data_IF_476168323735
#
_entry.id   IF_476168323735
#
_cell.length_a   1.000
_cell.length_b   1.000
_cell.length_c   1.000
_cell.angle_alpha   90.00
_cell.angle_beta   90.00
_cell.angle_gamma   90.00
#
_symmetry.space_group_name_H-M   'P 1'
#
loop_
_entity.id
_entity.type
_entity.pdbx_description
1 polymer ?
#
# COMPACT_ATOMS: atom_id res chain seq x y z
N UNK A 1 -10.18 -1.46 -0.02
CA UNK A 1 -8.75 -2.01 -0.20
C UNK A 1 -7.96 -1.11 -1.07
N UNK A 2 -7.72 -0.36 -1.91
CA UNK A 2 -6.59 0.25 -2.71
C UNK A 2 -5.98 1.58 -2.12
N UNK A 3 -7.01 2.19 -1.55
CA UNK A 3 -6.08 3.00 -0.05
C UNK A 3 -5.49 2.88 0.59
N UNK A 4 -5.78 1.69 1.37
CA UNK A 4 -5.14 0.93 2.58
C UNK A 4 -3.87 0.26 2.21
N UNK A 5 -3.80 -0.01 0.36
CA UNK A 5 -2.64 -0.80 -0.35
C UNK A 5 -1.25 0.03 -0.47
N UNK A 6 -2.20 1.38 -0.85
CA UNK A 6 -1.31 2.84 -1.01
C UNK A 6 -0.54 3.02 0.61
N UNK A 7 -1.53 3.76 1.54
CA UNK A 7 -0.78 4.39 2.68
C UNK A 7 -0.58 2.95 3.99
N UNK A 8 -0.79 1.89 3.78
CA UNK A 8 -0.77 1.02 4.70
C UNK A 8 -1.70 1.16 6.01
N UNK A 9 -2.69 2.11 5.58
CA UNK A 9 -3.71 2.18 6.96
C UNK A 9 -5.29 2.58 6.17
N UNK A 10 -6.27 2.06 7.01
CA UNK A 10 -7.19 1.89 6.66
C UNK A 10 -7.85 3.76 6.77
N UNK A 11 -8.68 4.00 5.33
CA UNK A 11 -9.16 5.23 5.62
C UNK A 11 -10.26 5.55 6.40
N UNK A 12 -10.61 4.81 7.24
CA UNK A 12 -11.89 4.71 8.10
C UNK A 12 -11.43 4.05 9.52
N UNK A 13 -11.82 4.41 10.63
CA UNK A 13 -11.59 3.67 11.78
C UNK A 13 -11.97 4.22 13.01
N UNK A 14 -12.27 2.93 13.99
CA UNK A 14 -13.30 3.78 15.26
C UNK A 14 -14.37 2.16 15.64
N UNK A 15 -14.91 3.04 16.44
CA UNK A 15 -16.29 1.74 17.01
C UNK A 15 -17.38 2.18 15.97
N UNK A 16 -18.17 0.93 15.98
CA UNK A 16 -19.01 0.16 15.06
C UNK A 16 -19.62 1.44 14.32
N UNK A 17 -20.86 2.33 15.05
CA UNK A 17 -21.64 3.15 14.81
C UNK A 17 -20.57 4.63 14.16
N UNK A 18 -19.75 4.79 14.60
CA UNK A 18 -18.48 5.84 14.17
C UNK A 18 -18.04 5.34 13.13
N UNK A 19 -17.64 4.43 12.20
CA UNK A 19 -17.10 4.05 11.15
C UNK A 19 -18.65 3.88 10.39
N UNK A 20 -19.75 3.84 10.70
CA UNK A 20 -21.04 3.52 9.35
C UNK A 20 -20.43 5.22 9.04
N UNK A 21 -21.48 6.29 9.97
CA UNK A 21 -21.06 7.29 10.22
C UNK A 21 -20.17 7.58 8.89
N UNK A 22 -18.77 7.86 9.13
CA UNK A 22 -17.59 7.82 8.49
C UNK A 22 -17.56 7.21 7.18
N UNK A 23 -18.35 6.19 6.72
CA UNK A 23 -18.73 6.07 5.17
C UNK A 23 -19.85 6.46 4.75
N UNK A 24 -20.55 7.18 5.53
CA UNK A 24 -22.04 7.76 4.44
C UNK A 24 -21.47 9.21 4.28
N UNK A 25 -20.90 10.20 5.64
CA UNK A 25 -20.43 11.44 5.10
C UNK A 25 -19.14 12.02 5.83
N UNK A 26 -17.99 11.31 6.03
CA UNK A 26 -17.01 11.90 6.18
C UNK A 26 -15.87 11.56 5.48
N UNK A 27 -15.19 12.57 4.88
CA UNK A 27 -13.96 12.46 3.95
C UNK A 27 -12.91 11.79 4.50
N UNK A 28 -12.35 10.54 3.88
CA UNK A 28 -10.56 9.95 4.20
C UNK A 28 -9.91 11.03 4.53
N UNK A 29 -9.06 10.66 5.32
CA UNK A 29 -7.76 11.40 5.04
C UNK A 29 -7.06 11.53 3.57
N UNK A 30 -7.21 12.37 3.25
CA UNK A 30 -6.00 12.71 1.88
C UNK A 30 -5.11 12.25 1.46
N UNK A 31 -4.84 11.57 0.58
CA UNK A 31 -3.92 10.60 0.21
C UNK A 31 -2.27 10.95 -0.23
N UNK A 32 -2.53 12.45 -0.34
CA UNK A 32 -1.46 13.36 -0.52
C UNK A 32 -0.67 13.62 1.05
N UNK A 33 -1.54 13.98 1.85
CA UNK A 33 -0.92 13.61 3.33
C UNK A 33 -0.38 12.70 3.94
N UNK A 34 -0.64 11.09 3.61
CA UNK A 34 0.01 9.89 3.86
C UNK A 34 1.27 9.57 3.12
N UNK A 35 0.77 10.00 1.26
CA UNK A 35 2.08 9.49 0.54
C UNK A 35 2.12 10.90 -0.56
N UNK A 36 2.62 12.32 -0.35
CA UNK A 36 2.96 13.01 -0.89
C UNK A 36 3.64 12.96 -2.18
N UNK A 37 4.30 11.70 -2.25
CA UNK A 37 5.10 11.18 -3.31
C UNK A 37 4.30 10.32 -4.46
N UNK A 38 2.91 9.84 -3.87
CA UNK A 38 1.77 9.20 -5.06
C UNK A 38 1.84 10.20 -6.39
N UNK A 39 1.35 9.79 -7.10
CA UNK A 39 1.43 10.25 -8.22
C UNK A 39 -0.18 10.82 -8.42
N UNK A 40 -0.46 11.75 -8.96
CA UNK A 40 -1.98 12.62 -8.86
C UNK A 40 -2.74 11.65 -9.59
N UNK A 41 -2.64 10.78 -10.51
CA UNK A 41 -3.25 10.14 -11.79
C UNK A 41 -4.30 8.94 -10.29
N UNK A 42 -3.25 7.65 -9.65
CA UNK A 42 -3.30 7.46 -8.55
C UNK A 42 -4.15 7.33 -7.94
N UNK A 43 -3.88 8.95 -6.97
CA UNK A 43 -4.60 9.68 -5.71
C UNK A 43 -6.06 9.62 -6.27
N UNK A 44 -6.17 10.26 -7.67
CA UNK A 44 -7.33 10.39 -8.48
C UNK A 44 -8.75 9.52 -8.24
N UNK A 45 -7.76 8.52 -8.86
CA UNK A 45 -8.42 6.89 -9.10
C UNK A 45 -9.10 6.09 -7.56
N UNK A 46 -7.96 6.91 -6.40
CA UNK A 46 -8.21 6.31 -5.52
C UNK A 46 -9.69 7.12 -4.64
N UNK A 47 -9.54 8.56 -4.80
CA UNK A 47 -10.62 9.17 -4.19
C UNK A 47 -11.74 9.14 -5.15
N UNK A 48 -11.99 8.62 -6.15
CA UNK A 48 -13.20 8.81 -7.05
C UNK A 48 -13.80 7.10 -5.90
N UNK A 49 -12.91 6.01 -5.96
CA UNK A 49 -13.27 4.57 -5.54
C UNK A 49 -13.70 4.86 -3.87
N UNK A 50 -13.71 5.92 -3.36
CA UNK A 50 -14.11 6.53 -1.71
C UNK A 50 -15.06 7.33 -1.72
N UNK A 51 -15.51 7.75 -3.18
CA UNK A 51 -16.50 9.03 -3.19
C UNK A 51 -17.93 8.56 -2.39
N UNK A 52 -18.62 9.32 -2.27
CA UNK A 52 -20.12 8.69 -1.06
C UNK A 52 -21.03 8.83 -1.94
N UNK A 53 -20.83 9.66 -3.05
CA UNK A 53 -22.08 9.69 -3.98
C UNK A 53 -20.99 8.13 -5.12
N UNK A 54 -22.42 7.22 -5.21
CA UNK A 54 -22.08 6.08 -6.49
C UNK A 54 -22.26 6.79 -7.67
N UNK A 55 -22.62 7.84 -7.67
CA UNK A 55 -22.67 8.22 -9.57
C UNK A 55 -21.00 9.01 -9.80
N UNK A 56 -20.25 8.82 -8.61
CA UNK A 56 -18.93 9.65 -8.94
C UNK A 56 -17.85 8.42 -8.84
N UNK A 57 -18.15 7.29 -8.47
CA UNK A 57 -17.73 5.95 -8.13
C UNK A 57 -17.52 5.44 -10.03
N UNK A 58 -16.70 4.76 -10.40
CA UNK A 58 -16.42 3.71 -11.70
C UNK A 58 -17.57 2.72 -11.79
N UNK A 59 -18.17 2.75 -12.70
CA UNK A 59 -19.14 1.91 -12.97
C UNK A 59 -18.77 0.05 -13.06
N UNK A 60 -17.36 0.15 -13.02
CA UNK A 60 -16.95 -1.59 -12.80
C UNK A 60 -16.04 -1.29 -12.47
N UNK A 61 -15.48 -2.68 -11.74
CA UNK A 61 -14.26 -3.24 -11.31
C UNK A 61 -13.19 -3.10 -12.55
N UNK A 62 -13.60 -3.61 -13.50
CA UNK A 62 -12.95 -3.29 -15.15
C UNK A 62 -12.05 -2.24 -15.56
N UNK A 63 -13.47 -1.03 -15.43
CA UNK A 63 -12.74 0.31 -15.68
C UNK A 63 -11.61 0.46 -14.75
N UNK A 64 -11.88 0.13 -13.52
CA UNK A 64 -10.89 0.48 -12.63
C UNK A 64 -9.26 0.09 -12.45
N UNK A 65 -9.39 -1.65 -13.29
CA UNK A 65 -8.69 -2.10 -13.77
C UNK A 65 -7.95 -1.85 -14.86
N UNK A 66 -8.57 -1.40 -15.29
CA UNK A 66 -7.87 -0.53 -17.23
C UNK A 66 -7.18 0.76 -16.50
N UNK A 67 -7.75 1.97 -15.73
CA UNK A 67 -7.62 2.83 -15.45
C UNK A 67 -5.64 2.43 -14.39
N UNK A 68 -6.04 1.46 -13.97
CA UNK A 68 -4.75 1.13 -12.93
C UNK A 68 -3.63 0.93 -13.87
N UNK A 69 -3.98 0.01 -14.87
CA UNK A 69 -2.81 -0.75 -16.17
C UNK A 69 -2.39 0.71 -16.99
N UNK A 70 -3.64 1.71 -17.54
CA UNK A 70 -2.80 2.65 -17.88
C UNK A 70 -1.95 3.33 -16.74
N UNK A 71 -2.29 3.91 -15.80
CA UNK A 71 -1.17 4.39 -14.78
C UNK A 71 0.38 3.71 -14.86
N UNK A 72 -0.11 2.36 -15.00
CA UNK A 72 1.03 1.37 -14.75
C UNK A 72 1.90 1.73 -16.01
N UNK A 73 1.37 1.22 -17.37
CA UNK A 73 1.99 1.16 -18.50
C UNK A 73 3.24 2.74 -18.31
N UNK A 74 2.03 4.00 -18.47
CA UNK A 74 2.89 5.35 -18.38
C UNK A 74 4.20 5.36 -17.89
N UNK A 75 4.09 4.94 -16.45
CA UNK A 75 5.48 4.90 -15.97
C UNK A 75 6.04 3.87 -15.33
N UNK A 76 6.03 2.81 -15.79
CA UNK A 76 6.64 1.46 -15.92
C UNK A 76 6.66 0.45 -16.80
N UNK A 77 6.15 0.53 -17.41
CA UNK A 77 5.91 0.07 -19.12
C UNK A 77 7.24 -1.02 -18.79
N UNK A 78 8.27 -1.25 -20.07
CA UNK A 78 9.42 -1.86 -20.38
C UNK A 78 9.52 -2.47 -19.18
N UNK A 79 10.16 -1.25 -17.73
CA UNK A 79 10.51 -1.66 -16.81
C UNK A 79 10.16 -1.44 -15.27
N UNK A 80 9.40 -2.55 -15.08
CA UNK A 80 8.60 -2.78 -13.76
C UNK A 80 9.09 -2.74 -12.38
N UNK A 81 8.07 -1.82 -11.37
CA UNK A 81 9.22 -2.10 -10.53
C UNK A 81 9.18 -3.16 -9.78
N UNK A 82 10.75 -3.84 -9.45
CA UNK A 82 10.66 -5.06 -8.93
C UNK A 82 10.10 -5.16 -7.13
N UNK A 83 9.98 -6.02 -6.64
CA UNK A 83 9.00 -6.22 -5.74
C UNK A 83 9.66 -6.72 -4.41
N UNK A 84 11.73 -5.89 -4.87
CA UNK A 84 12.12 -5.98 -3.85
C UNK A 84 12.54 -8.09 -3.90
N UNK A 85 13.75 -8.43 -2.98
CA UNK A 85 13.75 -9.43 -2.82
C UNK A 85 12.64 -10.29 -2.04
N UNK A 86 12.42 -11.34 -2.09
CA UNK A 86 11.29 -11.81 -1.19
C UNK A 86 12.13 -12.51 -0.06
N UNK A 87 12.20 -11.60 1.08
CA UNK A 87 13.18 -11.99 2.41
C UNK A 87 11.97 -12.65 3.51
N UNK A 88 11.11 -13.24 2.64
CA UNK A 88 10.28 -13.85 3.49
C UNK A 88 10.66 -15.09 3.64
N UNK A 89 11.07 -15.69 2.78
CA UNK A 89 12.04 -17.10 2.28
C UNK A 89 13.04 -17.31 3.17
N UNK A 90 13.67 -16.13 3.67
CA UNK A 90 15.43 -16.14 4.22
C UNK A 90 15.35 -16.11 5.78
N UNK A 91 14.29 -15.79 6.35
CA UNK A 91 13.48 -15.75 7.38
C UNK A 91 13.23 -17.24 7.49
N UNK A 92 14.15 -18.35 7.35
CA UNK A 92 13.55 -19.80 7.48
C UNK A 92 13.10 -19.81 9.10
N UNK A 93 12.17 -20.39 9.12
CA UNK A 93 10.78 -20.59 10.24
C UNK A 93 12.39 -21.74 11.18
N UNK A 94 13.10 -21.60 12.06
CA UNK A 94 13.30 -21.89 13.45
C UNK A 94 12.13 -22.22 13.66
N UNK A 95 11.02 -22.14 14.07
CA UNK A 95 10.04 -22.54 14.80
C UNK A 95 10.96 -22.97 16.12
N UNK A 96 11.35 -21.96 17.27
CA UNK A 96 12.00 -21.80 18.74
C UNK A 96 10.78 -22.70 19.08
N UNK A 97 10.67 -23.88 19.71
CA UNK A 97 10.07 -24.61 20.76
C UNK A 97 9.34 -23.41 21.34
N UNK A 98 8.19 -23.46 21.40
CA UNK A 98 7.22 -22.58 22.08
C UNK A 98 7.76 -23.44 23.82
N UNK A 99 8.08 -22.47 24.69
CA UNK A 99 8.24 -22.48 25.84
C UNK A 99 7.17 -22.16 26.25
N UNK A 100 6.35 -22.63 26.95
CA UNK A 100 5.35 -22.20 27.60
C UNK A 100 5.44 -20.64 28.61
N UNK A 101 4.91 -19.38 28.02
CA UNK A 101 4.44 -18.67 28.85
C UNK A 101 4.74 -17.15 28.73
N UNK A 102 5.57 -16.98 27.64
CA UNK A 102 6.22 -15.79 26.70
C UNK A 102 5.21 -15.32 25.83
N UNK A 103 4.40 -14.21 25.82
CA UNK A 103 3.94 -13.17 24.63
C UNK A 103 4.60 -12.98 23.71
N UNK A 104 4.95 -13.77 22.22
CA UNK A 104 6.09 -13.20 21.37
C UNK A 104 5.10 -11.80 20.77
N UNK A 105 5.85 -11.16 21.25
CA UNK A 105 6.23 -9.46 20.82
C UNK A 105 6.81 -9.51 19.51
N UNK A 106 5.95 -9.57 18.38
CA UNK A 106 6.76 -10.26 16.89
C UNK A 106 7.40 -7.81 17.07
N UNK A 107 8.74 -8.27 17.06
CA UNK A 107 9.37 -7.12 17.10
C UNK A 107 9.86 -7.13 15.88
N UNK A 108 9.08 -6.26 14.92
CA UNK A 108 9.52 -5.90 13.66
C UNK A 108 10.67 -5.24 13.67
N UNK A 109 12.15 -5.61 13.66
CA UNK A 109 13.21 -5.16 13.95
C UNK A 109 13.92 -4.22 12.49
N UNK A 110 13.78 -2.72 12.80
CA UNK A 110 13.81 -1.77 11.87
C UNK A 110 15.31 -2.47 10.91
N UNK A 111 14.97 -2.39 9.69
CA UNK A 111 16.67 -2.64 8.53
C UNK A 111 17.42 -1.79 9.07
N UNK A 112 18.78 -1.60 9.56
CA UNK A 112 19.41 -0.79 9.68
C UNK A 112 19.79 0.65 8.16
N UNK A 113 19.82 0.89 8.02
CA UNK A 113 19.86 2.25 7.13
C UNK A 113 21.22 1.74 6.12
N UNK A 114 22.04 0.75 6.45
CA UNK A 114 23.61 1.07 6.35
C UNK A 114 23.73 0.22 5.61
N UNK A 115 23.17 -0.04 3.84
CA UNK A 115 23.84 -0.50 3.04
C UNK A 115 24.34 0.18 1.87
N UNK A 116 25.35 1.15 1.77
CA UNK A 116 25.61 2.13 0.40
C UNK A 116 25.45 1.23 -0.70
N UNK A 117 24.38 1.57 -1.52
CA UNK A 117 24.17 1.23 -2.75
C UNK A 117 25.64 2.08 -3.47
N UNK A 118 26.53 1.31 -3.79
CA UNK A 118 27.42 1.59 -5.08
C UNK A 118 27.38 0.57 -5.75
N UNK A 119 26.67 0.67 -7.03
CA UNK A 119 26.80 0.06 -8.11
C UNK A 119 27.14 1.06 -9.08
N UNK A 120 29.19 0.64 -9.18
CA UNK A 120 29.96 0.62 -9.87
C UNK A 120 29.06 0.21 -11.79
N UNK A 121 28.43 1.19 -12.33
CA UNK A 121 28.66 1.02 -13.57
C UNK A 121 29.62 1.06 -14.16
N UNK A 122 30.42 0.16 -14.24
CA UNK A 122 31.72 -0.39 -14.99
C UNK A 122 31.46 -0.41 -16.58
N UNK A 123 31.78 0.09 -17.69
CA UNK A 123 32.04 -0.18 -19.25
C UNK A 123 32.85 -1.14 -19.31
N UNK A 124 32.53 -2.44 -19.97
CA UNK A 124 32.90 -2.09 -21.32
C UNK A 124 32.72 -2.99 -22.34
#
# INVERSE_FOLDING_TARGET
MLYEMVTGQRPFGGTSWHLVNQHLDEQPTPLTSLRPDARPELINRVAQLLAKNPAERPDSAEEVFEALEEIYEHHFGDNPPSRGQDVTSEYGAARLPAQSGDAVKAAVARVPADRSYSAQYGRQ
#
